data_IF_823898143358
#
_entry.id   IF_823898143358
#
_cell.length_a   1.000
_cell.length_b   1.000
_cell.length_c   1.000
_cell.angle_alpha   90.00
_cell.angle_beta   90.00
_cell.angle_gamma   90.00
#
_symmetry.space_group_name_H-M   'P 1'
#
loop_
_entity.id
_entity.type
_entity.pdbx_description
1 polymer ?
#
# COMPACT_ATOMS: atom_id res chain seq x y z
N UNK A 1 19.57 -1.86 27.27
CA UNK A 1 21.45 -2.53 26.74
C UNK A 1 21.00 -3.67 25.46
N UNK A 2 21.09 -2.65 24.00
CA UNK A 2 20.67 -4.34 23.10
C UNK A 2 21.64 -4.46 22.34
N UNK A 3 22.78 -5.19 22.71
CA UNK A 3 23.58 -5.79 21.56
C UNK A 3 23.12 -7.15 20.77
N UNK A 4 22.56 -6.82 19.78
CA UNK A 4 22.12 -8.37 19.23
C UNK A 4 21.96 -7.64 17.40
N UNK A 5 23.40 -7.75 17.06
CA UNK A 5 23.56 -7.76 15.95
C UNK A 5 23.35 -9.58 14.74
N UNK A 6 22.87 -9.51 14.47
CA UNK A 6 22.48 -10.81 13.56
C UNK A 6 23.47 -11.07 12.95
N UNK A 7 24.48 -11.89 12.61
CA UNK A 7 25.60 -12.11 11.86
C UNK A 7 24.88 -12.57 10.22
N UNK A 8 24.78 -11.57 9.88
CA UNK A 8 24.67 -11.52 8.04
C UNK A 8 25.00 -13.09 7.78
N UNK A 9 24.31 -13.95 7.27
CA UNK A 9 24.32 -14.89 6.40
C UNK A 9 24.73 -14.66 5.22
N UNK A 10 25.94 -15.74 3.97
CA UNK A 10 26.49 -15.17 2.89
C UNK A 10 24.73 -15.00 1.75
N UNK A 11 25.11 -13.79 1.41
CA UNK A 11 24.24 -13.53 0.15
C UNK A 11 24.40 -14.97 -0.93
N UNK A 12 23.41 -15.22 -1.60
CA UNK A 12 23.49 -15.70 -2.73
C UNK A 12 24.35 -15.20 -3.94
N UNK A 13 24.60 -16.00 -4.44
CA UNK A 13 25.45 -15.68 -5.54
C UNK A 13 24.92 -14.53 -6.83
N UNK A 14 24.91 -13.25 -6.94
CA UNK A 14 24.74 -12.27 -7.58
C UNK A 14 25.16 -13.39 -9.25
N UNK A 15 24.31 -12.86 -10.58
CA UNK A 15 24.32 -13.49 -11.58
C UNK A 15 25.38 -12.80 -11.86
N UNK A 16 26.55 -12.87 -12.28
CA UNK A 16 27.58 -12.25 -12.99
C UNK A 16 27.42 -12.06 -14.46
N UNK A 17 27.31 -11.17 -14.84
CA UNK A 17 27.40 -9.63 -16.09
C UNK A 17 27.39 -11.06 -17.32
N UNK A 18 27.99 -12.13 -17.27
CA UNK A 18 28.66 -12.70 -18.48
C UNK A 18 27.51 -13.44 -19.17
N UNK A 19 25.65 -13.15 -18.65
CA UNK A 19 24.70 -13.42 -19.91
C UNK A 19 24.11 -12.48 -20.33
N UNK A 20 24.27 -11.43 -20.35
CA UNK A 20 23.46 -10.57 -20.77
C UNK A 20 23.41 -10.33 -22.11
N UNK A 21 22.70 -10.65 -22.90
CA UNK A 21 22.55 -9.91 -24.16
C UNK A 21 23.06 -8.88 -24.60
N UNK A 22 24.02 -8.02 -25.94
CA UNK A 22 24.49 -7.46 -26.27
C UNK A 22 23.45 -6.19 -26.43
N UNK A 23 22.50 -6.86 -26.82
CA UNK A 23 21.08 -6.36 -27.42
C UNK A 23 20.09 -5.33 -25.94
N UNK A 24 19.99 -4.15 -26.08
CA UNK A 24 19.31 -3.57 -24.65
C UNK A 24 18.00 -3.79 -24.49
N UNK A 25 17.46 -4.34 -25.86
CA UNK A 25 15.74 -4.64 -25.47
C UNK A 25 15.69 -5.45 -25.36
N UNK A 26 16.28 -6.80 -25.73
CA UNK A 26 16.40 -8.37 -25.07
C UNK A 26 16.92 -7.91 -23.81
N UNK A 27 17.63 -7.39 -23.19
CA UNK A 27 18.11 -7.64 -22.15
C UNK A 27 17.24 -6.68 -20.92
N UNK A 28 16.76 -5.47 -21.33
CA UNK A 28 15.40 -5.03 -20.49
C UNK A 28 14.25 -5.63 -20.37
N UNK A 29 13.54 -6.37 -21.36
CA UNK A 29 13.04 -7.75 -21.55
C UNK A 29 13.27 -8.69 -20.52
N UNK A 30 14.36 -9.08 -20.41
CA UNK A 30 14.71 -10.60 -19.45
C UNK A 30 14.46 -10.13 -17.91
N UNK A 31 14.81 -8.58 -17.57
CA UNK A 31 15.03 -8.22 -16.00
C UNK A 31 13.32 -7.92 -15.81
N UNK A 32 12.47 -6.99 -17.05
CA UNK A 32 11.05 -6.99 -16.40
C UNK A 32 10.56 -7.99 -16.25
N UNK A 33 10.60 -9.66 -17.00
CA UNK A 33 10.13 -10.69 -16.49
C UNK A 33 10.60 -11.40 -15.80
N UNK A 34 12.38 -10.91 -15.12
CA UNK A 34 12.58 -11.77 -13.51
C UNK A 34 11.89 -11.04 -13.00
N UNK A 35 11.79 -9.53 -13.04
CA UNK A 35 11.11 -8.71 -12.12
C UNK A 35 9.55 -9.62 -11.54
N UNK A 36 8.70 -9.52 -12.46
CA UNK A 36 7.59 -10.08 -12.69
C UNK A 36 7.64 -11.51 -12.68
N UNK A 37 8.49 -12.68 -12.49
CA UNK A 37 8.49 -14.01 -12.23
C UNK A 37 8.79 -13.91 -10.58
N UNK A 38 9.74 -12.59 -9.85
CA UNK A 38 9.73 -12.96 -8.85
C UNK A 38 8.67 -12.25 -7.87
N UNK A 39 7.63 -11.32 -8.36
CA UNK A 39 6.99 -10.74 -7.52
C UNK A 39 7.68 -9.49 -7.04
N UNK A 40 8.32 -8.56 -7.74
CA UNK A 40 9.13 -7.29 -7.91
C UNK A 40 7.93 -6.53 -7.76
N UNK A 41 8.03 -5.17 -7.08
CA UNK A 41 7.12 -4.05 -6.96
C UNK A 41 7.97 -2.86 -7.94
N UNK A 42 9.03 -3.32 -7.94
CA UNK A 42 9.69 -1.71 -8.00
C UNK A 42 11.36 -2.41 -9.07
N UNK A 43 11.76 -1.93 -10.03
CA UNK A 43 13.00 -2.52 -10.56
C UNK A 43 13.87 -0.98 -10.95
N UNK A 44 14.99 -0.96 -10.27
CA UNK A 44 15.67 -0.16 -10.18
C UNK A 44 17.30 0.05 -10.90
N UNK A 45 17.24 0.87 -12.11
CA UNK A 45 18.48 0.74 -12.63
C UNK A 45 19.15 1.78 -11.82
N UNK A 46 20.60 1.73 -11.04
CA UNK A 46 21.22 2.84 -10.70
C UNK A 46 22.45 2.78 -10.93
N UNK A 47 23.00 3.94 -11.53
CA UNK A 47 23.95 4.42 -12.35
C UNK A 47 25.26 4.17 -11.41
N UNK A 48 26.47 3.35 -11.59
CA UNK A 48 27.72 3.81 -10.24
C UNK A 48 28.99 3.78 -11.36
N UNK A 49 29.94 4.13 -10.73
CA UNK A 49 31.00 4.88 -11.54
C UNK A 49 31.75 3.55 -12.34
N UNK A 50 31.46 2.47 -12.18
CA UNK A 50 32.06 1.14 -12.85
C UNK A 50 31.01 0.58 -13.36
N UNK A 51 29.50 0.87 -13.44
CA UNK A 51 28.43 0.48 -14.51
C UNK A 51 27.32 0.70 -13.85
N UNK A 52 26.11 -0.48 -14.02
CA UNK A 52 25.25 -0.11 -14.08
C UNK A 52 24.32 -1.40 -12.80
N UNK A 53 23.74 -1.25 -11.46
CA UNK A 53 23.34 -2.11 -10.57
C UNK A 53 21.81 -2.01 -10.77
N UNK A 54 21.32 -2.88 -11.32
CA UNK A 54 20.00 -3.41 -11.27
C UNK A 54 19.34 -3.85 -9.75
N UNK A 55 18.62 -3.37 -9.04
CA UNK A 55 18.32 -3.71 -7.88
C UNK A 55 16.31 -3.83 -7.81
N UNK A 56 15.97 -5.18 -7.57
CA UNK A 56 14.36 -5.61 -7.58
C UNK A 56 14.23 -5.06 -5.81
N UNK A 57 12.94 -4.98 -5.39
CA UNK A 57 12.14 -3.84 -4.86
C UNK A 57 11.18 -5.29 -4.54
N UNK A 58 11.25 -6.31 -3.61
CA UNK A 58 10.63 -7.48 -2.93
C UNK A 58 10.35 -7.31 -1.80
N UNK A 59 8.42 -7.69 -1.75
CA UNK A 59 8.40 -7.65 -0.63
C UNK A 59 8.49 -6.28 0.46
N UNK A 60 8.85 -5.43 -0.07
CA UNK A 60 9.44 -3.93 0.14
C UNK A 60 11.19 -3.67 0.79
N UNK A 61 11.80 -4.76 0.60
CA UNK A 61 12.94 -5.21 0.45
C UNK A 61 13.69 -4.43 -0.63
N UNK A 62 15.00 -3.74 -1.05
CA UNK A 62 16.10 -3.95 -1.87
C UNK A 62 16.55 -4.87 -2.14
N UNK A 63 16.70 -5.38 -3.35
CA UNK A 63 17.79 -6.65 -3.39
C UNK A 63 18.61 -6.03 -5.03
N UNK A 64 19.97 -6.51 -4.80
CA UNK A 64 20.47 -6.55 -5.74
C UNK A 64 20.28 -7.78 -6.61
N UNK A 65 19.70 -7.66 -8.15
CA UNK A 65 19.23 -8.59 -9.15
C UNK A 65 20.88 -8.72 -9.99
N UNK A 66 21.68 -7.56 -10.61
CA UNK A 66 22.41 -7.90 -11.50
C UNK A 66 23.13 -6.66 -11.55
N UNK A 67 24.45 -6.61 -12.09
CA UNK A 67 25.48 -5.67 -12.21
C UNK A 67 26.01 -6.33 -13.65
N UNK A 68 25.81 -4.81 -14.37
CA UNK A 68 25.94 -5.15 -15.87
C UNK A 68 27.20 -3.65 -16.19
N UNK A 69 27.68 -3.64 -17.53
CA UNK A 69 29.27 -3.42 -17.75
C UNK A 69 28.67 -1.93 -18.06
N UNK A 70 29.63 -1.23 -17.84
CA UNK A 70 29.51 0.78 -18.07
C UNK A 70 28.97 0.63 -19.73
N UNK A 71 29.44 -0.08 -20.71
CA UNK A 71 29.13 -0.27 -22.56
C UNK A 71 28.07 -0.13 -22.38
N UNK A 72 27.00 -1.26 -21.56
CA UNK A 72 25.40 -1.37 -21.25
C UNK A 72 24.55 -0.76 -20.36
N UNK A 73 25.19 0.32 -19.34
CA UNK A 73 24.35 1.55 -19.11
C UNK A 73 23.61 1.99 -20.15
N UNK A 74 23.96 3.30 -20.50
CA UNK A 74 23.55 4.27 -21.60
C UNK A 74 22.34 3.45 -22.67
N UNK A 75 22.99 2.50 -23.42
CA UNK A 75 22.14 1.66 -24.23
C UNK A 75 20.69 1.47 -23.89
N UNK A 76 20.93 0.71 -22.13
CA UNK A 76 19.78 0.07 -21.38
C UNK A 76 18.87 1.26 -20.88
N UNK A 77 19.23 2.41 -20.59
CA UNK A 77 18.82 3.42 -19.71
C UNK A 77 17.86 4.22 -21.32
N UNK A 78 18.46 4.30 -22.19
CA UNK A 78 17.95 5.03 -23.53
C UNK A 78 16.48 3.86 -23.73
N UNK A 79 16.90 2.60 -23.71
CA UNK A 79 15.98 1.52 -24.31
C UNK A 79 14.85 2.01 -23.42
N UNK A 80 15.38 2.11 -21.69
CA UNK A 80 14.25 2.62 -21.09
C UNK A 80 12.97 3.78 -21.25
N UNK A 81 13.80 4.76 -21.70
CA UNK A 81 12.58 6.03 -21.79
C UNK A 81 12.42 5.70 -23.18
N UNK A 82 12.61 5.58 -24.14
CA UNK A 82 11.63 4.32 -24.97
C UNK A 82 10.75 3.39 -24.84
N UNK A 83 10.84 2.76 -23.93
CA UNK A 83 9.63 2.27 -23.80
C UNK A 83 8.66 2.86 -22.87
N UNK A 84 9.11 3.95 -22.32
CA UNK A 84 8.66 4.50 -21.27
C UNK A 84 7.85 5.82 -22.01
N UNK A 85 7.77 6.24 -23.38
CA UNK A 85 7.41 7.24 -24.21
C UNK A 85 8.36 8.81 -23.68
N UNK A 86 9.34 8.48 -23.22
CA UNK A 86 10.09 9.95 -22.57
C UNK A 86 11.29 10.26 -23.72
N UNK A 87 12.03 11.47 -23.84
CA UNK A 87 12.59 12.03 -24.20
C UNK A 87 14.03 11.35 -24.07
N UNK A 88 14.55 10.99 -25.23
CA UNK A 88 16.08 10.18 -24.94
C UNK A 88 17.49 11.01 -24.98
N UNK A 89 17.09 12.28 -26.19
CA UNK A 89 17.96 13.14 -25.74
C UNK A 89 18.21 14.10 -24.45
N UNK A 90 17.26 14.43 -23.90
CA UNK A 90 16.75 14.75 -22.43
C UNK A 90 17.76 14.22 -21.04
N UNK A 91 18.87 14.27 -20.76
CA UNK A 91 19.43 13.59 -19.88
C UNK A 91 19.51 14.60 -18.20
N UNK A 92 19.60 16.04 -18.21
CA UNK A 92 19.68 16.91 -17.32
C UNK A 92 18.11 17.20 -16.63
N UNK A 93 17.17 16.89 -17.26
CA UNK A 93 15.84 17.41 -15.97
C UNK A 93 14.76 15.72 -15.62
N UNK A 94 14.55 15.34 -14.45
CA UNK A 94 13.45 14.33 -14.59
C UNK A 94 12.59 14.09 -15.45
N UNK A 95 12.09 13.10 -15.74
CA UNK A 95 11.21 12.56 -16.88
C UNK A 95 10.59 11.66 -16.44
N UNK A 96 9.12 11.42 -16.26
CA UNK A 96 8.01 10.32 -16.10
C UNK A 96 7.70 10.12 -17.70
N UNK A 97 7.40 8.48 -17.27
CA UNK A 97 6.95 7.50 -18.30
C UNK A 97 5.87 6.57 -18.10
N UNK A 98 5.17 5.87 -19.15
CA UNK A 98 4.42 5.01 -18.72
C UNK A 98 4.61 4.02 -20.29
N UNK A 99 4.28 2.75 -19.42
CA UNK A 99 4.11 1.66 -20.54
C UNK A 99 2.97 0.39 -20.03
N UNK A 100 3.44 -0.42 -20.90
CA UNK A 100 2.39 -1.66 -20.68
C UNK A 100 3.23 -3.12 -20.85
N UNK A 101 2.84 -3.78 -19.72
CA UNK A 101 4.01 -5.40 -20.09
C UNK A 101 2.72 -6.31 -20.03
N UNK A 102 2.92 -7.30 -21.21
CA UNK A 102 2.27 -8.44 -21.17
C UNK A 102 3.16 -9.55 -21.00
N UNK A 103 2.80 -10.75 -19.77
CA UNK A 103 3.49 -11.13 -19.41
C UNK A 103 2.47 -12.43 -19.36
N UNK A 104 2.20 -13.37 -20.10
CA UNK A 104 1.17 -14.83 -20.12
C UNK A 104 0.02 -14.05 -20.16
N UNK A 105 -0.87 -14.49 -19.57
CA UNK A 105 -2.63 -13.93 -19.20
C UNK A 105 -2.02 -12.40 -18.26
N UNK A 106 -1.51 -12.10 -17.74
CA UNK A 106 -1.02 -11.04 -17.03
C UNK A 106 -0.59 -9.78 -17.64
N UNK A 107 -1.45 -8.40 -17.37
CA UNK A 107 -0.80 -7.18 -17.46
C UNK A 107 -0.41 -6.21 -16.50
N UNK A 108 0.55 -6.04 -17.09
CA UNK A 108 1.50 -4.55 -15.46
C UNK A 108 1.18 -3.24 -16.27
N UNK A 109 0.64 -2.43 -15.49
CA UNK A 109 0.81 -1.05 -15.77
C UNK A 109 2.08 -0.72 -15.13
N UNK A 110 3.28 -0.08 -16.27
CA UNK A 110 4.64 0.54 -16.03
C UNK A 110 4.80 2.24 -15.73
N UNK A 111 4.97 2.35 -14.43
CA UNK A 111 5.37 3.85 -14.15
C UNK A 111 7.11 3.57 -14.16
N UNK A 112 7.38 4.52 -15.03
CA UNK A 112 8.97 5.11 -15.13
C UNK A 112 9.15 6.61 -14.92
N UNK A 113 10.38 6.60 -14.00
CA UNK A 113 10.65 7.87 -13.54
C UNK A 113 12.20 7.49 -14.15
N UNK A 114 12.63 8.83 -14.39
CA UNK A 114 14.57 9.02 -14.72
C UNK A 114 14.41 10.35 -13.88
N UNK A 115 15.89 10.54 -13.25
CA UNK A 115 16.18 11.19 -12.82
C UNK A 115 17.67 11.29 -12.59
N UNK A 116 18.40 12.66 -12.91
CA UNK A 116 19.80 13.07 -13.12
C UNK A 116 20.93 12.73 -12.01
N UNK A 117 21.96 11.78 -11.60
CA UNK A 117 22.37 11.72 -10.71
C UNK A 117 23.93 12.05 -10.94
N UNK A 118 25.08 12.05 -10.08
CA UNK A 118 26.52 12.27 -10.47
C UNK A 118 26.64 11.52 -11.63
N UNK A 119 26.38 9.84 -11.50
CA UNK A 119 27.13 8.77 -12.07
C UNK A 119 26.51 8.67 -13.35
N UNK A 120 25.13 9.34 -13.93
CA UNK A 120 24.51 9.20 -14.71
C UNK A 120 22.89 9.37 -14.46
N UNK A 121 22.05 9.02 -15.44
CA UNK A 121 20.90 9.32 -14.72
C UNK A 121 20.23 7.66 -14.35
N UNK A 122 19.65 7.88 -13.45
CA UNK A 122 19.10 6.58 -12.65
C UNK A 122 17.46 6.67 -13.52
N UNK A 123 16.70 5.28 -13.35
CA UNK A 123 15.71 4.65 -13.58
C UNK A 123 14.99 3.89 -12.74
N UNK A 124 13.89 4.55 -12.28
CA UNK A 124 12.80 3.23 -11.65
C UNK A 124 11.79 2.93 -12.51
N UNK A 125 11.53 1.84 -12.50
CA UNK A 125 10.16 1.01 -13.34
C UNK A 125 9.29 0.30 -11.91
N UNK A 126 8.63 1.29 -11.49
CA UNK A 126 7.29 0.66 -10.67
C UNK A 126 6.34 -0.37 -11.62
N UNK A 127 6.23 -1.62 -10.91
CA UNK A 127 5.30 -2.73 -11.94
C UNK A 127 4.08 -2.58 -11.11
N UNK A 128 2.48 -2.40 -11.60
CA UNK A 128 1.28 -2.58 -10.89
C UNK A 128 0.62 -3.57 -11.99
N UNK A 129 0.78 -4.67 -11.27
CA UNK A 129 0.02 -5.77 -11.98
C UNK A 129 -1.78 -5.72 -11.69
N UNK A 130 -2.36 -5.52 -12.64
CA UNK A 130 -3.85 -5.30 -13.07
C UNK A 130 -4.64 -6.60 -12.61
N UNK A 131 -4.15 -7.59 -12.15
CA UNK A 131 -5.00 -8.66 -11.78
C UNK A 131 -5.79 -7.91 -10.60
N UNK A 132 -7.21 -8.09 -10.64
CA UNK A 132 -7.57 -7.45 -9.50
C UNK A 132 -7.06 -8.22 -8.09
N UNK A 133 -6.65 -7.52 -6.83
CA UNK A 133 -6.81 -8.28 -5.63
C UNK A 133 -8.10 -8.50 -4.87
N UNK A 134 -7.37 -9.65 -4.30
CA UNK A 134 -8.89 -10.37 -3.58
C UNK A 134 -9.86 -9.48 -2.75
N UNK A 135 -11.23 -9.94 -3.32
CA UNK A 135 -12.35 -9.66 -2.98
C UNK A 135 -12.63 -9.86 -1.30
N UNK A 136 -12.19 -10.83 -1.00
CA UNK A 136 -12.55 -10.92 0.74
C UNK A 136 -11.59 -10.05 1.53
N UNK A 137 -12.07 -9.54 2.38
CA UNK A 137 -11.66 -8.57 3.67
C UNK A 137 -10.79 -10.09 4.27
N UNK A 138 -10.98 -10.97 4.67
CA UNK A 138 -10.27 -12.11 5.11
C UNK A 138 -9.29 -12.30 4.15
N UNK A 139 -9.11 -12.20 3.35
CA UNK A 139 -8.09 -12.49 2.60
C UNK A 139 -6.96 -11.45 2.87
N UNK A 140 -7.28 -9.90 2.52
CA UNK A 140 -6.87 -8.77 3.10
C UNK A 140 -6.10 -9.10 4.41
N UNK A 141 -6.41 -10.02 5.38
CA UNK A 141 -6.11 -9.78 6.83
C UNK A 141 -6.91 -9.22 7.74
N UNK A 142 -8.09 -8.42 7.12
CA UNK A 142 -9.05 -8.57 8.53
C UNK A 142 -9.48 -9.75 9.59
N UNK A 143 -9.58 -9.03 10.72
CA UNK A 143 -9.73 -10.15 11.28
C UNK A 143 -11.86 -10.40 11.30
N UNK A 144 -12.40 -11.66 11.68
CA UNK A 144 -14.07 -12.06 10.96
C UNK A 144 -15.07 -10.43 11.62
N UNK A 145 -14.56 -9.97 13.17
CA UNK A 145 -15.02 -8.77 13.36
C UNK A 145 -14.83 -7.22 12.79
N UNK A 146 -13.66 -7.44 12.31
CA UNK A 146 -12.96 -5.80 11.55
C UNK A 146 -13.85 -6.20 10.23
N UNK A 147 -13.88 -7.15 9.55
CA UNK A 147 -14.61 -7.35 8.30
C UNK A 147 -15.90 -7.63 8.18
N UNK A 148 -16.55 -7.80 9.08
CA UNK A 148 -18.24 -7.79 9.81
C UNK A 148 -18.29 -5.62 9.13
N UNK A 149 -17.23 -5.42 10.15
CA UNK A 149 -17.47 -3.94 10.67
C UNK A 149 -17.52 -2.84 9.37
N UNK A 150 -16.68 -3.85 8.72
CA UNK A 150 -16.44 -2.70 7.48
C UNK A 150 -17.76 -2.75 6.64
N UNK A 151 -18.18 -4.42 6.48
CA UNK A 151 -19.39 -4.73 5.66
C UNK A 151 -20.62 -3.64 6.02
N UNK A 152 -20.99 -3.27 7.29
CA UNK A 152 -22.00 -2.68 8.04
C UNK A 152 -21.68 -1.57 7.39
N UNK A 153 -20.41 -1.01 7.79
CA UNK A 153 -20.58 0.70 7.38
C UNK A 153 -20.38 0.65 5.82
N UNK A 154 -20.00 -0.26 4.82
CA UNK A 154 -19.93 -0.45 3.36
C UNK A 154 -21.93 -0.66 2.96
N UNK A 155 -22.84 -1.01 3.77
CA UNK A 155 -23.82 -1.22 3.63
C UNK A 155 -24.76 -0.50 3.71
N UNK A 156 -24.03 0.54 5.05
CA UNK A 156 -25.10 2.19 4.70
C UNK A 156 -25.51 3.10 3.38
N UNK A 157 -25.75 3.62 3.22
CA UNK A 157 -26.80 4.18 2.03
C UNK A 157 -25.82 6.00 2.05
N UNK A 158 -25.80 6.16 3.29
CA UNK A 158 -24.79 7.53 3.62
C UNK A 158 -23.50 7.76 4.66
N UNK A 159 -22.74 8.61 4.39
CA UNK A 159 -21.72 8.72 5.57
C UNK A 159 -20.11 8.33 5.45
N UNK A 160 -19.07 8.43 5.88
CA UNK A 160 -17.82 8.39 5.68
C UNK A 160 -17.00 7.79 6.22
N UNK A 161 -16.29 6.68 5.23
CA UNK A 161 -15.02 5.81 6.15
C UNK A 161 -13.79 6.11 5.42
N UNK A 162 -12.91 6.25 6.65
CA UNK A 162 -11.56 6.63 6.17
C UNK A 162 -10.65 5.30 6.41
N UNK A 163 -9.74 5.18 5.18
CA UNK A 163 -8.42 4.08 5.46
C UNK A 163 -6.91 5.26 5.65
N UNK A 164 -6.85 4.97 6.77
CA UNK A 164 -5.33 5.65 7.08
C UNK A 164 -3.66 4.98 7.19
N UNK A 165 -2.63 5.66 6.96
CA UNK A 165 -1.48 4.65 6.94
C UNK A 165 -0.99 5.49 6.06
N UNK A 166 0.97 5.22 5.92
CA UNK A 166 1.91 5.37 5.12
C UNK A 166 1.49 4.72 3.74
N UNK A 167 2.43 5.70 2.61
CA UNK A 167 2.55 5.55 1.33
C UNK A 167 2.27 3.67 1.51
N UNK A 168 2.34 3.02 0.58
CA UNK A 168 2.71 1.67 0.63
C UNK A 168 1.83 0.62 1.95
N UNK A 169 1.41 1.04 2.66
CA UNK A 169 0.41 0.45 3.46
C UNK A 169 -1.19 -0.87 3.01
N UNK A 170 -0.76 -0.33 1.48
CA UNK A 170 -2.03 -1.24 0.96
C UNK A 170 -3.67 -0.80 1.42
N UNK A 171 -3.71 0.72 1.03
CA UNK A 171 -4.45 1.54 1.43
C UNK A 171 -5.65 0.89 0.31
N UNK A 172 -5.22 1.26 -0.74
CA UNK A 172 -5.85 1.38 -2.36
C UNK A 172 -6.53 0.00 -2.49
N UNK A 173 -5.66 -0.88 -2.57
CA UNK A 173 -5.82 -2.75 -2.32
C UNK A 173 -7.17 -2.97 -1.68
N UNK A 174 -7.33 -2.35 -0.44
CA UNK A 174 -8.29 -2.69 0.77
C UNK A 174 -9.90 -1.80 0.42
N UNK A 175 -9.60 -0.55 -0.40
CA UNK A 175 -10.48 0.65 -0.52
C UNK A 175 -11.08 -0.07 -1.94
N UNK A 176 -10.07 -0.75 -3.19
CA UNK A 176 -10.74 -1.59 -4.79
C UNK A 176 -11.35 -2.71 -3.90
N UNK A 177 -11.08 -3.14 -2.51
CA UNK A 177 -12.37 -4.83 -2.38
C UNK A 177 -13.24 -3.83 -1.48
N UNK A 178 -13.42 -3.08 -1.04
CA UNK A 178 -14.50 -2.35 -0.82
C UNK A 178 -15.48 -2.23 -1.71
N UNK A 179 -15.14 -1.66 -3.19
CA UNK A 179 -15.70 -1.09 -4.15
C UNK A 179 -16.15 -2.64 -4.94
N UNK A 180 -15.35 -3.32 -4.58
CA UNK A 180 -16.07 -3.86 -5.09
C UNK A 180 -17.22 -5.40 -4.33
N UNK A 181 -17.63 -4.88 -3.08
CA UNK A 181 -18.35 -5.66 -2.03
C UNK A 181 -19.45 -4.52 -2.24
N UNK A 182 -19.67 -3.47 -3.23
CA UNK A 182 -21.01 -2.78 -3.26
C UNK A 182 -21.30 -3.24 -4.70
N UNK A 183 -22.72 -3.00 -4.69
CA UNK A 183 -23.65 -3.28 -5.71
C UNK A 183 -23.34 -2.39 -6.70
N UNK A 184 -22.72 -2.55 -7.92
CA UNK A 184 -22.54 -1.80 -8.97
C UNK A 184 -23.99 -1.76 -9.75
N UNK A 185 -24.95 -2.76 -10.08
CA UNK A 185 -26.07 -2.39 -10.49
C UNK A 185 -27.01 -1.64 -9.98
N UNK A 186 -26.91 -1.69 -8.71
CA UNK A 186 -27.96 -0.42 -7.86
C UNK A 186 -27.63 0.71 -7.51
N UNK A 187 -26.06 0.99 -7.63
CA UNK A 187 -25.19 2.29 -6.89
C UNK A 187 -24.19 2.88 -7.94
N UNK A 188 -24.08 3.96 -8.18
CA UNK A 188 -23.72 4.94 -9.19
C UNK A 188 -22.35 5.14 -7.85
N UNK A 189 -21.11 4.68 -8.85
CA UNK A 189 -19.85 4.57 -8.22
C UNK A 189 -18.82 5.59 -8.81
N UNK A 190 -18.26 6.62 -7.95
CA UNK A 190 -16.96 7.86 -8.60
C UNK A 190 -16.07 7.25 -8.19
N UNK A 191 -14.85 7.46 -8.54
CA UNK A 191 -13.40 7.70 -7.84
C UNK A 191 -13.39 8.69 -8.52
N UNK A 192 -11.85 9.31 -7.59
CA UNK A 192 -11.13 10.73 -7.74
C UNK A 192 -9.99 10.02 -7.33
N UNK A 193 -8.77 9.65 -8.31
CA UNK A 193 -7.69 8.37 -7.88
C UNK A 193 -6.10 9.64 -8.69
N UNK A 194 -5.12 9.09 -7.52
CA UNK A 194 -4.00 9.84 -8.36
C UNK A 194 -2.84 8.53 -8.48
N UNK A 195 -2.77 8.43 -9.11
CA UNK A 195 -3.45 7.91 -10.30
C UNK A 195 -4.35 6.62 -10.59
N UNK A 196 -5.23 6.04 -11.15
CA UNK A 196 -5.98 5.51 -11.58
C UNK A 196 -4.80 3.93 -11.60
N UNK A 197 -5.26 2.79 -10.89
CA UNK A 197 -4.32 2.08 -10.24
C UNK A 197 -4.71 0.79 -11.47
N UNK A 198 -6.01 0.24 -10.62
CA UNK A 198 -6.97 -0.80 -11.55
C UNK A 198 -8.06 -0.22 -12.28
N UNK A 199 -8.45 -0.84 -13.86
CA UNK A 199 -9.78 0.00 -13.81
C UNK A 199 -11.10 -1.18 -14.17
N UNK A 200 -12.15 -0.23 -13.47
CA UNK A 200 -13.15 -0.78 -13.01
C UNK A 200 -14.10 -0.67 -13.83
N UNK A 201 -14.32 -1.48 -15.04
CA UNK A 201 -15.58 -1.40 -15.90
C UNK A 201 -17.06 -0.92 -15.56
N UNK A 202 -17.27 -1.19 -14.48
CA UNK A 202 -18.55 -1.03 -14.12
C UNK A 202 -18.89 0.82 -13.12
N UNK A 203 -17.54 1.14 -12.92
CA UNK A 203 -17.22 2.22 -11.96
C UNK A 203 -16.43 3.62 -13.37
N UNK A 204 -17.30 5.13 -13.16
CA UNK A 204 -16.48 6.16 -13.45
C UNK A 204 -15.03 6.58 -12.64
N UNK A 205 -14.21 6.31 -13.11
CA UNK A 205 -12.76 7.04 -12.94
C UNK A 205 -12.49 7.86 -13.08
N UNK A 206 -11.80 8.84 -12.04
CA UNK A 206 -11.64 10.42 -12.93
C UNK A 206 -9.77 9.96 -12.31
N UNK A 207 -8.47 10.11 -12.98
CA UNK A 207 -7.16 10.47 -12.76
C UNK A 207 -7.46 12.07 -12.56
N UNK A 208 -6.80 11.87 -11.45
CA UNK A 208 -6.29 13.50 -11.01
C UNK A 208 -5.07 14.05 -11.94
N UNK A 209 -5.53 15.25 -12.35
CA UNK A 209 -4.42 15.81 -13.74
C UNK A 209 -4.06 17.20 -12.76
N UNK A 210 -2.90 17.65 -12.02
CA UNK A 210 -2.74 18.99 -10.77
C UNK A 210 -2.57 19.92 -12.37
N UNK A 211 -1.44 19.60 -13.24
CA UNK A 211 -0.65 20.46 -14.25
C UNK A 211 -2.01 21.47 -14.95
N UNK A 212 -3.75 20.12 -15.31
CA UNK A 212 -4.17 21.69 -16.06
C UNK A 212 -5.27 21.79 -15.12
N UNK A 213 -4.97 21.86 -13.94
CA UNK A 213 -6.69 22.26 -12.98
C UNK A 213 -7.43 21.40 -12.53
N UNK A 214 -7.07 19.75 -12.60
CA UNK A 214 -7.94 19.02 -12.39
C UNK A 214 -7.40 18.39 -11.35
N UNK A 215 -7.87 18.83 -9.59
CA UNK A 215 -7.41 18.51 -8.24
C UNK A 215 -8.36 17.70 -7.97
N UNK A 216 -8.39 17.26 -6.42
CA UNK A 216 -9.24 16.29 -5.58
C UNK A 216 -10.34 17.64 -5.34
N UNK A 217 -10.35 18.37 -4.92
CA UNK A 217 -11.10 19.66 -5.20
C UNK A 217 -12.31 19.97 -5.89
N UNK A 218 -11.74 20.78 -6.90
CA UNK A 218 -12.27 20.73 -8.56
C UNK A 218 -12.66 19.81 -9.02
N UNK A 219 -12.47 18.42 -8.83
CA UNK A 219 -13.03 17.36 -9.10
C UNK A 219 -14.49 16.90 -8.25
N UNK A 220 -13.99 16.93 -7.03
CA UNK A 220 -15.05 16.75 -6.45
C UNK A 220 -16.57 17.32 -6.26
N UNK A 221 -16.17 18.58 -6.34
CA UNK A 221 -17.53 19.81 -6.46
C UNK A 221 -18.28 19.52 -8.36
N UNK A 222 -17.47 19.02 -8.89
CA UNK A 222 -17.96 18.56 -10.34
C UNK A 222 -18.60 17.24 -10.19
N UNK A 223 -18.02 16.30 -9.77
CA UNK A 223 -18.68 14.58 -9.32
C UNK A 223 -20.12 15.04 -8.62
N UNK A 224 -20.56 15.94 -7.18
CA UNK A 224 -21.17 15.80 -6.92
C UNK A 224 -22.61 16.15 -7.75
N UNK A 225 -22.25 17.21 -8.85
CA UNK A 225 -23.57 16.97 -9.89
C UNK A 225 -23.99 16.03 -10.87
N UNK A 226 -22.96 15.05 -10.92
CA UNK A 226 -23.22 13.71 -11.63
C UNK A 226 -24.47 12.83 -11.01
N UNK A 227 -24.74 12.97 -10.10
CA UNK A 227 -25.30 12.51 -9.11
C UNK A 227 -25.48 10.92 -8.42
N UNK A 228 -24.09 10.89 -7.90
CA UNK A 228 -23.41 9.34 -7.65
C UNK A 228 -24.06 9.00 -6.17
N UNK A 229 -23.88 7.72 -6.13
CA UNK A 229 -24.36 6.54 -4.73
C UNK A 229 -23.16 7.37 -4.08
N UNK A 230 -21.75 6.58 -4.75
CA UNK A 230 -20.89 6.09 -4.32
C UNK A 230 -19.65 7.03 -4.15
N UNK A 231 -18.63 7.64 -3.29
CA UNK A 231 -17.51 8.18 -3.97
C UNK A 231 -16.53 8.11 -3.06
N UNK A 232 -15.50 7.55 -4.26
CA UNK A 232 -14.22 7.37 -3.18
C UNK A 232 -13.02 8.46 -3.90
N UNK A 233 -12.65 9.70 -2.90
CA UNK A 233 -11.64 10.07 -2.66
C UNK A 233 -10.13 9.46 -2.62
N UNK A 234 -9.54 9.32 -3.24
CA UNK A 234 -8.25 8.73 -3.33
C UNK A 234 -7.74 8.96 -1.88
N UNK A 235 -7.23 10.29 -1.85
CA UNK A 235 -6.68 10.81 -0.83
C UNK A 235 -7.53 12.27 0.25
N UNK A 236 -7.47 12.45 1.16
CA UNK A 236 -7.43 14.15 1.76
C UNK A 236 -6.37 14.25 2.51
N UNK A 237 -6.03 15.85 1.28
CA UNK A 237 -4.50 16.15 2.09
C UNK A 237 -4.82 17.55 2.06
N UNK A 238 -5.59 18.14 1.71
CA UNK A 238 -5.73 19.80 2.59
C UNK A 238 -7.41 19.94 2.84
N UNK A 239 -7.20 20.83 3.33
CA UNK A 239 -8.99 21.19 4.39
C UNK A 239 -9.95 21.54 3.24
N UNK A 240 -9.71 21.78 1.77
CA UNK A 240 -10.72 22.25 0.64
C UNK A 240 -11.37 20.85 0.62
N UNK A 241 -10.79 19.47 0.38
CA UNK A 241 -10.91 18.42 0.12
C UNK A 241 -11.54 17.71 1.10
N UNK A 242 -11.14 18.18 2.39
CA UNK A 242 -11.72 17.45 3.93
C UNK A 242 -13.19 18.22 3.84
N UNK A 243 -13.48 19.46 3.63
CA UNK A 243 -14.90 19.67 3.84
C UNK A 243 -15.69 19.73 2.78
N UNK A 244 -15.45 19.33 1.36
CA UNK A 244 -16.01 18.68 0.33
C UNK A 244 -16.64 17.15 0.57
N UNK A 245 -15.79 16.61 1.45
CA UNK A 245 -15.58 15.06 1.36
C UNK A 245 -17.34 14.88 2.44
N UNK A 246 -16.56 15.78 3.70
CA UNK A 246 -17.57 15.46 4.41
C UNK A 246 -19.15 15.88 4.42
N UNK A 247 -19.44 16.96 3.46
CA UNK A 247 -20.82 17.76 3.07
C UNK A 247 -21.26 16.65 2.09
N UNK A 248 -20.11 16.36 1.43
CA UNK A 248 -21.34 15.00 0.62
C UNK A 248 -21.78 14.04 1.65
N UNK A 249 -20.80 13.45 2.34
CA UNK A 249 -21.26 12.10 3.23
C UNK A 249 -22.39 12.55 4.27
N UNK A 250 -22.80 14.21 4.63
CA UNK A 250 -24.08 14.66 5.01
C UNK A 250 -25.01 15.20 3.81
N UNK A 251 -24.86 15.30 2.82
CA UNK A 251 -25.96 15.39 1.87
C UNK A 251 -26.68 14.15 0.90
N UNK A 252 -26.04 12.68 1.31
CA UNK A 252 -26.65 11.89 1.21
C UNK A 252 -25.56 10.69 0.17
N UNK A 253 -24.61 10.97 0.62
CA UNK A 253 -23.66 10.10 -0.26
C UNK A 253 -22.62 9.29 0.31
N UNK A 254 -22.07 7.83 0.32
CA UNK A 254 -21.26 6.92 1.27
C UNK A 254 -20.34 7.38 0.57
N UNK A 255 -18.77 7.91 1.33
CA UNK A 255 -17.88 8.65 0.79
C UNK A 255 -16.75 7.92 1.47
N UNK A 256 -15.80 7.27 0.94
CA UNK A 256 -14.68 6.63 1.42
C UNK A 256 -13.10 7.09 0.74
N UNK A 257 -12.16 7.62 1.60
CA UNK A 257 -11.07 8.12 1.38
C UNK A 257 -9.85 7.65 2.32
N UNK A 258 -8.85 8.41 2.00
CA UNK A 258 -7.72 8.09 2.34
C UNK A 258 -6.86 9.28 3.35
N UNK A 259 -6.24 9.00 4.76
CA UNK A 259 -5.42 9.77 5.63
C UNK A 259 -3.94 9.51 5.25
N UNK A 260 -2.99 10.08 5.92
CA UNK A 260 -1.65 9.48 6.48
C UNK A 260 -1.84 9.56 7.84
N UNK A 261 -2.33 8.76 8.85
CA UNK A 261 -2.00 9.01 9.90
C UNK A 261 -1.39 7.49 10.69
N UNK A 262 -0.98 7.73 11.70
CA UNK A 262 -0.34 6.32 12.34
C UNK A 262 -1.12 5.41 13.16
N UNK A 263 -1.73 5.76 13.37
CA UNK A 263 -3.15 4.79 13.77
C UNK A 263 -4.73 5.69 13.71
N UNK A 264 -5.93 4.73 13.42
CA UNK A 264 -6.84 5.07 13.55
C UNK A 264 -7.58 6.30 14.07
N UNK A 265 -7.44 6.34 15.82
CA UNK A 265 -8.12 7.43 15.95
C UNK A 265 -7.31 8.88 16.22
N UNK A 266 -6.08 8.80 15.89
CA UNK A 266 -4.85 10.07 15.14
C UNK A 266 -5.67 10.68 13.59
N UNK A 267 -6.68 10.02 13.40
CA UNK A 267 -7.43 10.95 12.07
C UNK A 267 -8.40 11.57 12.65
N UNK A 268 -8.94 11.98 13.72
CA UNK A 268 -10.20 12.93 14.33
C UNK A 268 -9.19 14.13 14.60
N UNK A 269 -8.46 13.83 15.42
CA UNK A 269 -7.78 15.33 15.32
C UNK A 269 -7.06 15.58 13.98
N UNK A 270 -6.47 15.11 13.39
CA UNK A 270 -5.90 15.48 11.76
C UNK A 270 -6.90 15.73 10.94
N UNK A 271 -8.03 15.23 11.25
CA UNK A 271 -9.63 16.30 10.46
C UNK A 271 -9.82 17.61 10.88
N UNK A 272 -9.57 17.65 12.40
CA UNK A 272 -9.62 18.70 13.16
C UNK A 272 -9.25 19.56 12.52
N UNK A 273 -7.22 19.83 12.15
CA UNK A 273 -6.45 20.10 11.90
C UNK A 273 -6.58 20.89 10.61
N UNK A 274 -7.10 19.82 9.75
CA UNK A 274 -8.16 20.42 8.11
C UNK A 274 -8.71 21.45 8.15
N UNK A 275 -9.45 21.96 9.26
CA UNK A 275 -10.83 22.66 9.98
C UNK A 275 -11.55 22.43 9.65
N UNK A 276 -11.63 20.78 10.01
CA UNK A 276 -13.24 20.28 10.30
C UNK A 276 -13.78 20.53 11.45
N UNK A 277 -15.05 20.93 11.76
CA UNK A 277 -15.63 21.40 12.76
C UNK A 277 -16.32 19.64 13.25
N UNK A 278 -16.06 19.39 14.70
CA UNK A 278 -15.56 18.28 15.49
C UNK A 278 -17.64 17.96 15.27
N UNK A 279 -18.47 17.93 15.01
CA UNK A 279 -20.42 18.49 14.94
C UNK A 279 -20.19 17.71 13.73
N UNK A 280 -19.35 17.77 12.66
CA UNK A 280 -19.45 17.52 11.03
C UNK A 280 -19.19 16.43 11.30
N UNK A 281 -17.73 16.48 12.04
CA UNK A 281 -17.19 15.08 12.05
C UNK A 281 -18.01 13.96 12.59
N UNK A 282 -18.72 13.99 13.50
CA UNK A 282 -19.35 13.11 14.17
C UNK A 282 -20.89 13.06 13.66
N UNK A 283 -21.46 14.36 12.92
CA UNK A 283 -22.76 13.83 12.04
C UNK A 283 -21.96 12.55 10.78
N UNK A 284 -20.87 12.67 10.49
CA UNK A 284 -20.60 12.20 9.25
C UNK A 284 -19.88 10.60 9.29
N UNK A 285 -19.04 10.78 10.18
CA UNK A 285 -17.94 9.50 10.33
C UNK A 285 -18.51 8.74 10.46
N UNK A 286 -18.30 7.14 10.33
CA UNK A 286 -18.81 5.68 10.14
C UNK A 286 -18.01 4.86 10.70
N UNK A 287 -16.67 4.91 10.40
CA UNK A 287 -15.17 3.86 10.28
C UNK A 287 -14.17 4.84 9.90
N UNK A 288 -13.22 4.29 10.79
CA UNK A 288 -11.51 4.81 10.55
C UNK A 288 -11.38 3.60 10.57
N UNK A 289 -10.24 3.00 9.84
CA UNK A 289 -9.54 2.07 9.86
C UNK A 289 -7.69 2.13 9.46
N UNK A 290 -7.24 1.99 10.29
CA UNK A 290 -5.79 2.22 10.25
C UNK A 290 -4.89 0.46 9.66
N UNK A 291 -3.76 0.93 8.92
CA UNK A 291 -3.52 0.16 8.16
C UNK A 291 -2.14 -0.83 7.85
N UNK A 292 -1.39 -1.11 7.91
CA UNK A 292 -0.21 -1.44 7.96
C UNK A 292 0.19 -2.95 6.95
N UNK A 293 1.44 -3.08 6.26
CA UNK A 293 1.61 -4.27 5.42
C UNK A 293 2.88 -4.77 6.47
N UNK A 294 2.90 -6.31 6.58
CA UNK A 294 3.99 -6.97 7.31
C UNK A 294 4.35 -8.40 6.37
N UNK A 295 5.71 -8.49 6.17
CA UNK A 295 6.02 -9.73 5.24
C UNK A 295 5.33 -10.83 5.57
N UNK A 296 4.54 -11.57 4.73
CA UNK A 296 4.11 -13.29 5.07
C UNK A 296 5.18 -14.22 5.45
N UNK A 297 5.34 -14.85 6.57
CA UNK A 297 6.28 -16.03 6.62
C UNK A 297 5.97 -17.10 6.08
N UNK A 298 6.84 -17.82 4.81
CA UNK A 298 6.82 -18.41 3.77
C UNK A 298 6.03 -19.80 4.53
N UNK A 299 5.20 -20.48 4.19
CA UNK A 299 4.47 -21.39 4.61
C UNK A 299 5.26 -23.06 4.49
N UNK A 300 6.03 -23.34 3.63
CA UNK A 300 7.32 -24.41 3.32
C UNK A 300 8.06 -24.52 4.15
N UNK A 301 8.63 -23.37 4.15
CA UNK A 301 9.71 -23.01 5.56
C UNK A 301 9.69 -22.53 7.09
N UNK A 302 9.00 -21.96 7.31
CA UNK A 302 8.29 -21.38 8.66
C UNK A 302 9.16 -22.41 10.11
N UNK A 303 9.60 -21.95 10.84
CA UNK A 303 10.20 -23.28 11.77
C UNK A 303 9.27 -22.58 12.78
N UNK A 304 8.95 -23.23 14.59
CA UNK A 304 9.01 -22.13 15.62
C UNK A 304 10.54 -21.80 16.13
N UNK A 305 9.63 -20.87 17.17
CA UNK A 305 11.05 -19.44 17.39
C UNK A 305 12.00 -20.11 18.39
N UNK A 306 13.06 -20.26 18.68
CA UNK A 306 13.77 -20.39 19.42
C UNK A 306 13.09 -20.10 21.12
N UNK A 307 13.15 -18.66 20.91
CA UNK A 307 12.86 -18.27 22.26
C UNK A 307 11.04 -18.55 23.01
N UNK A 308 10.36 -19.13 21.96
CA UNK A 308 8.90 -19.25 21.86
C UNK A 308 8.07 -19.85 23.66
N UNK A 309 8.93 -20.05 24.02
CA UNK A 309 8.19 -20.15 25.41
C UNK A 309 8.50 -18.76 26.09
N UNK A 310 9.68 -18.08 25.93
CA UNK A 310 9.79 -16.83 26.71
C UNK A 310 8.73 -15.88 25.77
N UNK A 311 8.57 -15.76 24.75
CA UNK A 311 7.29 -14.61 24.25
C UNK A 311 6.36 -14.94 24.06
N UNK A 312 6.15 -16.42 24.74
CA UNK A 312 4.74 -16.64 24.53
C UNK A 312 4.48 -16.22 26.34
N UNK A 313 5.53 -16.02 27.42
CA UNK A 313 5.46 -15.38 28.97
C UNK A 313 5.48 -14.27 28.37
N UNK A 314 6.33 -13.34 27.60
CA UNK A 314 6.44 -11.91 27.90
C UNK A 314 5.16 -11.60 27.06
N UNK A 315 4.63 -11.89 26.24
CA UNK A 315 3.05 -11.43 25.47
C UNK A 315 1.86 -11.91 26.03
N UNK A 316 1.56 -12.68 27.43
CA UNK A 316 0.99 -13.51 27.94
C UNK A 316 -0.27 -14.19 27.07
N UNK A 317 0.56 -15.23 26.09
CA UNK A 317 -0.22 -16.07 25.11
C UNK A 317 0.52 -17.40 24.69
N UNK A 318 -0.44 -17.89 25.75
CA UNK A 318 0.18 -19.56 26.55
C UNK A 318 0.18 -20.37 24.74
N UNK A 319 -0.95 -20.09 24.47
CA UNK A 319 -1.39 -21.04 23.03
C UNK A 319 -0.55 -20.66 22.04
N UNK A 320 0.09 -19.59 21.65
CA UNK A 320 0.83 -18.84 20.39
C UNK A 320 1.64 -19.86 19.77
N UNK A 321 1.70 -19.61 18.70
CA UNK A 321 2.97 -20.83 17.53
C UNK A 321 3.72 -19.43 17.40
N UNK A 322 4.81 -19.07 17.85
CA UNK A 322 5.42 -17.77 17.18
C UNK A 322 6.55 -18.40 16.09
N UNK A 323 6.88 -17.90 15.15
CA UNK A 323 7.53 -18.81 14.06
C UNK A 323 8.71 -17.66 14.05
N UNK A 324 9.86 -18.36 12.87
CA UNK A 324 11.06 -17.65 12.55
C UNK A 324 10.88 -18.00 11.15
N UNK A 325 11.72 -16.97 10.08
CA UNK A 325 11.55 -17.37 8.95
C UNK A 325 13.23 -18.58 9.03
N UNK A 326 12.89 -18.94 7.57
CA UNK A 326 14.53 -19.80 7.76
C UNK A 326 14.89 -19.86 6.15
N UNK A 327 14.12 -20.13 5.12
CA UNK A 327 14.59 -19.70 3.51
C UNK A 327 14.42 -20.99 3.03
N UNK A 328 14.37 -21.04 1.81
CA UNK A 328 14.01 -22.53 1.39
C UNK A 328 13.95 -22.10 -0.30
N UNK A 329 13.74 -22.84 -1.28
CA UNK A 329 13.34 -23.11 -2.67
C UNK A 329 12.37 -21.73 -3.39
N UNK A 330 11.48 -22.47 -2.41
CA UNK A 330 9.59 -21.82 -2.77
C UNK A 330 9.69 -19.85 -2.79
N UNK A 331 10.38 -20.17 -1.38
CA UNK A 331 10.87 -18.20 -1.21
C UNK A 331 12.14 -17.78 -1.53
N UNK A 332 12.69 -18.66 -2.11
CA UNK A 332 14.06 -17.94 -2.60
C UNK A 332 14.99 -17.66 -1.64
N UNK A 333 15.04 -19.08 -0.53
CA UNK A 333 16.15 -18.48 0.29
C UNK A 333 15.85 -17.56 1.59
N UNK A 334 14.27 -16.70 1.28
CA UNK A 334 14.23 -15.58 1.78
C UNK A 334 13.71 -15.50 3.61
N UNK A 335 12.70 -16.92 3.79
CA UNK A 335 11.81 -17.01 4.63
C UNK A 335 10.61 -16.22 5.03
N UNK A 336 10.75 -15.43 3.79
CA UNK A 336 9.44 -14.90 3.33
C UNK A 336 8.94 -14.59 2.25
N UNK A 337 7.42 -14.82 2.13
CA UNK A 337 6.62 -14.68 0.47
C UNK A 337 5.37 -14.15 0.72
N UNK A 338 5.40 -12.60 -0.12
CA UNK A 338 3.94 -12.44 0.07
C UNK A 338 3.74 -11.53 1.14
N UNK A 339 2.96 -10.44 1.40
CA UNK A 339 2.44 -9.33 2.91
C UNK A 339 1.06 -10.08 3.22
N UNK A 340 1.12 -9.26 4.59
CA UNK A 340 -0.15 -9.61 5.08
C UNK A 340 -0.25 -8.21 5.41
N UNK A 341 -2.10 -7.40 5.55
CA UNK A 341 -1.85 -6.89 6.26
C UNK A 341 -2.51 -6.37 7.86
N UNK A 342 -1.94 -6.01 8.33
CA UNK A 342 -2.51 -5.65 9.85
C UNK A 342 -3.65 -4.13 10.13
N UNK A 343 -4.91 -4.51 11.08
CA UNK A 343 -5.67 -3.53 10.76
C UNK A 343 -5.96 -3.47 11.99
N UNK A 344 -5.88 -1.21 12.47
CA UNK A 344 -6.84 -0.99 13.54
C UNK A 344 -8.47 -0.64 12.73
N UNK A 345 -9.13 -1.06 13.56
CA UNK A 345 -10.72 -1.03 12.68
C UNK A 345 -11.49 -0.39 14.17
N UNK A 346 -11.91 1.22 13.43
CA UNK A 346 -13.16 1.89 14.41
C UNK A 346 -13.94 1.84 14.26
N UNK A 347 -15.33 1.24 14.59
CA UNK A 347 -16.81 1.33 14.29
C UNK A 347 -16.71 2.70 14.96
N UNK A 348 -17.19 3.83 14.35
CA UNK A 348 -17.29 5.03 15.21
C UNK A 348 -18.52 5.62 15.91
N UNK A 349 -19.40 4.95 16.04
CA UNK A 349 -20.52 4.73 16.66
C UNK A 349 -20.81 4.98 18.04
N UNK A 350 -20.28 4.77 19.07
CA UNK A 350 -19.65 4.99 20.43
C UNK A 350 -18.75 6.38 20.89
N UNK A 351 -17.89 6.43 19.28
CA UNK A 351 -17.20 7.58 19.65
C UNK A 351 -17.68 8.73 19.30
N UNK A 352 -18.81 8.70 18.77
CA UNK A 352 -19.77 10.26 17.95
C UNK A 352 -19.93 11.04 19.46
N UNK A 353 -20.64 10.71 20.29
CA UNK A 353 -20.14 11.97 21.51
C UNK A 353 -18.80 12.33 22.04
N UNK A 354 -17.82 12.11 22.16
CA UNK A 354 -16.56 11.88 22.33
C UNK A 354 -16.46 13.39 21.41
N UNK A 355 -16.25 12.49 19.99
CA UNK A 355 -15.92 13.53 18.53
C UNK A 355 -16.55 14.63 18.84
N UNK A 356 -17.70 14.37 18.94
CA UNK A 356 -18.97 16.02 18.87
C UNK A 356 -18.33 16.98 20.34
N UNK A 357 -18.23 16.59 21.26
CA UNK A 357 -17.35 17.03 22.34
C UNK A 357 -15.87 17.76 22.00
N UNK A 358 -15.71 17.37 21.08
CA UNK A 358 -13.89 17.80 20.40
C UNK A 358 -12.91 16.90 21.85
N UNK A 359 -13.42 15.98 22.75
CA UNK A 359 -12.54 15.24 23.62
C UNK A 359 -11.28 15.51 23.05
N UNK A 360 -10.83 15.22 23.95
CA UNK A 360 -9.06 15.15 23.87
C UNK A 360 -8.99 13.74 23.28
N UNK A 361 -7.78 13.39 22.35
CA UNK A 361 -7.30 11.82 22.24
C UNK A 361 -7.40 10.97 23.14
N UNK A 362 -6.65 11.08 23.99
CA UNK A 362 -6.48 10.10 25.51
C UNK A 362 -8.11 9.50 25.80
N UNK A 363 -9.24 10.51 25.82
CA UNK A 363 -10.17 9.65 26.19
C UNK A 363 -10.95 9.11 24.55
N UNK A 364 -10.77 8.99 23.58
CA UNK A 364 -11.00 8.46 22.05
C UNK A 364 -10.52 6.61 22.75
N UNK A 365 -8.71 6.91 22.94
CA UNK A 365 -7.62 5.85 22.98
C UNK A 365 -8.58 5.29 24.76
N UNK A 366 -9.05 5.61 25.73
CA UNK A 366 -9.41 4.88 26.43
C UNK A 366 -10.92 4.25 26.20
N UNK A 367 -11.37 4.69 25.47
CA UNK A 367 -13.09 4.43 25.45
C UNK A 367 -12.53 2.76 24.09
N UNK A 368 -11.57 3.21 22.98
CA UNK A 368 -11.21 1.99 22.61
C UNK A 368 -10.61 0.96 23.60
N UNK A 369 -9.96 1.04 24.42
CA UNK A 369 -9.91 -0.07 25.35
C UNK A 369 -10.67 -0.63 25.87
N UNK A 370 -11.87 0.19 26.51
CA UNK A 370 -13.09 -0.45 26.82
C UNK A 370 -13.73 -1.10 26.17
N UNK A 371 -13.67 -0.42 24.98
CA UNK A 371 -14.51 -1.43 24.20
C UNK A 371 -14.22 -2.97 23.46
N UNK A 372 -12.60 -2.85 23.76
CA UNK A 372 -11.71 -4.33 22.99
C UNK A 372 -11.23 -3.96 21.88
N UNK A 373 -11.42 -3.20 21.37
CA UNK A 373 -11.06 -2.79 19.72
C UNK A 373 -9.42 -2.94 19.94
N UNK A 374 -9.22 -4.04 18.51
CA UNK A 374 -7.64 -3.96 18.48
C UNK A 374 -6.88 -3.15 17.84
N UNK A 375 -5.84 -2.73 18.92
CA UNK A 375 -4.80 -1.79 18.21
C UNK A 375 -4.34 -2.28 16.98
N UNK A 376 -3.54 -2.04 16.10
CA UNK A 376 -2.52 -2.07 14.69
C UNK A 376 -1.53 -3.19 15.78
N UNK A 377 -1.28 -2.97 16.58
CA UNK A 377 0.54 -3.85 17.78
C UNK A 377 -0.70 -5.53 17.79
N UNK A 378 -1.54 -5.05 18.47
CA UNK A 378 -2.28 -6.23 19.14
C UNK A 378 -3.04 -7.44 17.83
N UNK A 379 -3.45 -6.59 16.53
CA UNK A 379 -3.70 -7.58 15.45
C UNK A 379 -2.07 -8.10 15.59
N UNK A 380 -1.18 -7.19 14.78
CA UNK A 380 -0.31 -7.80 14.29
C UNK A 380 0.25 -8.88 15.24
N UNK A 381 0.39 -8.93 16.78
CA UNK A 381 0.72 -9.40 17.65
C UNK A 381 -0.17 -11.23 17.29
N UNK A 382 -1.29 -10.96 16.94
CA UNK A 382 -2.45 -12.14 17.20
C UNK A 382 -1.54 -12.91 15.61
N UNK A 383 -1.23 -11.86 14.92
CA UNK A 383 -0.98 -12.85 13.66
C UNK A 383 0.39 -12.94 13.11
N UNK A 384 1.07 -13.03 14.58
CA UNK A 384 2.42 -13.76 14.73
C UNK A 384 2.43 -14.72 15.33
N UNK A 385 1.36 -14.67 16.34
CA UNK A 385 1.04 -15.61 17.36
C UNK A 385 0.49 -16.79 16.41
N UNK A 386 0.14 -16.57 15.35
CA UNK A 386 -0.64 -17.55 14.07
C UNK A 386 0.55 -17.90 13.30
N UNK A 387 1.55 -17.82 13.50
CA UNK A 387 3.17 -18.29 12.87
C UNK A 387 2.87 -17.49 11.12
N UNK A 388 2.08 -16.92 10.83
CA UNK A 388 1.80 -15.65 9.54
C UNK A 388 2.97 -14.63 9.62
N UNK A 389 3.47 -13.93 10.48
CA UNK A 389 4.65 -12.93 10.31
C UNK A 389 5.45 -13.23 11.42
N UNK A 390 6.46 -12.37 11.45
CA UNK A 390 6.91 -12.12 12.88
C UNK A 390 6.76 -11.02 13.73
N UNK A 391 7.03 -11.05 15.02
CA UNK A 391 6.90 -9.82 16.14
C UNK A 391 7.89 -8.91 15.74
N UNK A 392 9.02 -8.90 15.01
CA UNK A 392 10.17 -8.07 14.71
C UNK A 392 9.56 -7.66 13.42
N UNK A 393 8.72 -7.88 12.77
CA UNK A 393 8.21 -7.58 11.35
C UNK A 393 7.32 -6.53 11.75
N UNK A 394 6.14 -7.02 12.80
CA UNK A 394 5.13 -6.19 13.35
C UNK A 394 5.35 -5.16 14.17
N UNK A 395 6.96 -5.20 14.71
CA UNK A 395 7.41 -4.02 15.55
C UNK A 395 8.45 -3.08 14.19
N UNK A 396 8.59 -3.32 13.29
CA UNK A 396 9.58 -2.62 12.34
C UNK A 396 8.64 -1.64 11.51
N UNK A 397 7.55 -1.65 11.29
CA UNK A 397 6.01 -1.09 10.79
C UNK A 397 5.37 -0.35 11.25
N UNK A 398 5.52 0.00 12.67
CA UNK A 398 4.74 0.38 13.71
C UNK A 398 5.77 1.52 14.47
#
# INVERSE_FOLDING_TARGET
MLDFIPTLRPRPAVRSAAEASGDPTRTLDEILRAAVSEGASDVHFEPKEDGLVVRFRLDGEMREHARLPMTQREPLLSRGKIFGGMDITEKRLPQDGRAVLREKDRRFHLRLSTLPTVHGESLVIRLLDQTMPGQDFGELGLAPPQAEAVREALAGPVGLIYLTGPTGSGKTTTLHAALHVLDHQARVIHTLEDPVEYEFPSIRQTEIREKIGLTFASSLRALLRQNPDVLLVGETRDAETAQLAIRAALTGHLVLSTLHTNDALASVPRLRDLGVESFLLAASLRLIAAQRLVRRLCRECRAPHPDNARLREVHRLPDAEFCQPVGCPACRQRGFRGRLAIHEVIPVRKFLPLIAANAPLAELVALREREGLLTLWQHGLAAAARGLTTIEQVAHVL
#
